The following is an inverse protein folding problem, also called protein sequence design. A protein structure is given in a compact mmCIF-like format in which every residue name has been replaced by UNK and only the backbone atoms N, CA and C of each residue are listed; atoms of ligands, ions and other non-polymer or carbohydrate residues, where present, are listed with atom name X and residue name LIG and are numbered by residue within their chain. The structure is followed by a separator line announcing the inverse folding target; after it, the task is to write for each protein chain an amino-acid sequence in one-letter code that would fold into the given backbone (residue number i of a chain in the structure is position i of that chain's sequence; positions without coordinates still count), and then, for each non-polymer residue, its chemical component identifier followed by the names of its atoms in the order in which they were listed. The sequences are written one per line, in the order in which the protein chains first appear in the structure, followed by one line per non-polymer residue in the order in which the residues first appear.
data_IF_620156928721
#
_entry.id   IF_620156928721
#
_cell.length_a   1.000
_cell.length_b   1.000
_cell.length_c   1.000
_cell.angle_alpha   90.00
_cell.angle_beta   90.00
_cell.angle_gamma   90.00
#
_symmetry.space_group_name_H-M   'P 1'
#
loop_
_entity.id
_entity.type
_entity.pdbx_description
1 polymer ?
#
# COMPACT_ATOMS: atom_id res chain seq x y z
N UNK A 1 -16.18 -8.32 8.66
CA UNK A 1 -16.10 -6.50 9.33
C UNK A 1 -15.86 -6.65 10.62
N UNK A 2 -14.80 -6.91 11.54
CA UNK A 2 -15.38 -6.11 12.96
C UNK A 2 -15.69 -4.90 13.21
N UNK A 3 -17.07 -4.73 13.60
CA UNK A 3 -17.30 -3.87 13.65
C UNK A 3 -17.32 -3.97 15.56
N UNK A 4 -15.91 -2.95 16.18
CA UNK A 4 -16.19 -2.91 17.92
C UNK A 4 -16.47 -1.39 18.29
N UNK A 5 -18.18 -1.53 18.18
CA UNK A 5 -18.80 -0.49 18.66
C UNK A 5 -18.99 0.09 19.67
N UNK A 6 -18.40 1.13 20.49
CA UNK A 6 -18.39 1.54 21.99
C UNK A 6 -20.01 1.61 22.05
N UNK A 7 -20.59 1.45 22.73
CA UNK A 7 -22.37 1.94 22.80
C UNK A 7 -22.51 3.22 22.72
N UNK A 8 -22.32 3.86 22.66
CA UNK A 8 -22.02 5.56 22.48
C UNK A 8 -22.13 6.66 21.27
N UNK A 9 -22.04 5.58 19.92
CA UNK A 9 -22.58 5.90 18.47
C UNK A 9 -23.52 5.28 18.49
N UNK A 10 -24.66 6.11 17.95
CA UNK A 10 -26.17 5.16 17.41
C UNK A 10 -25.75 3.75 15.85
N UNK A 11 -26.07 3.23 16.04
CA UNK A 11 -25.83 2.07 14.79
C UNK A 11 -25.83 2.50 13.61
N UNK A 12 -26.93 3.48 13.37
CA UNK A 12 -27.32 4.14 12.13
C UNK A 12 -26.26 5.29 11.32
N UNK A 13 -25.74 5.80 12.63
CA UNK A 13 -24.71 7.00 12.16
C UNK A 13 -23.56 6.03 11.82
N UNK A 14 -23.04 4.99 12.54
CA UNK A 14 -21.84 3.90 11.97
C UNK A 14 -22.45 3.47 10.47
N UNK A 15 -23.25 3.16 10.04
CA UNK A 15 -23.67 2.77 9.08
C UNK A 15 -23.40 3.85 7.63
N UNK A 16 -24.04 5.01 8.01
CA UNK A 16 -24.07 5.90 7.45
C UNK A 16 -22.75 6.60 7.10
N UNK A 17 -21.86 6.61 8.16
CA UNK A 17 -20.55 6.79 8.16
C UNK A 17 -20.05 5.57 7.20
N UNK A 18 -19.96 4.45 7.27
CA UNK A 18 -19.26 4.05 6.69
C UNK A 18 -19.67 3.21 4.89
N UNK A 19 -21.34 4.19 4.76
CA UNK A 19 -21.41 4.33 3.31
C UNK A 19 -20.96 5.43 2.79
N UNK A 20 -20.95 6.73 3.69
CA UNK A 20 -20.03 7.92 3.23
C UNK A 20 -18.71 7.78 2.54
N UNK A 21 -17.65 7.32 3.39
CA UNK A 21 -16.79 6.72 3.51
C UNK A 21 -16.35 5.45 2.26
N UNK A 22 -17.28 4.75 2.18
CA UNK A 22 -16.92 4.04 0.44
C UNK A 22 -17.00 4.76 -0.59
N UNK A 23 -17.80 5.69 -0.56
CA UNK A 23 -18.37 7.10 -1.55
C UNK A 23 -17.07 7.53 -2.11
N UNK A 24 -15.54 7.68 -0.88
CA UNK A 24 -14.47 8.50 -1.83
C UNK A 24 -14.02 7.61 -2.55
N UNK A 25 -13.30 8.86 -3.56
CA UNK A 25 -12.92 8.66 -5.00
C UNK A 25 -11.15 8.10 -4.05
N UNK A 26 -10.99 6.98 -4.43
CA UNK A 26 -9.26 6.45 -4.09
C UNK A 26 -9.39 5.43 -3.13
N UNK A 27 -11.13 5.12 -2.22
CA UNK A 27 -11.71 4.33 -1.10
C UNK A 27 -11.25 2.98 -2.19
N UNK A 28 -10.90 1.51 -2.31
CA UNK A 28 -11.61 0.83 -2.39
C UNK A 28 -12.51 -0.37 -1.30
N UNK A 29 -12.42 -0.17 -0.40
CA UNK A 29 -13.43 -0.35 0.70
C UNK A 29 -13.08 -0.32 2.09
N UNK A 30 -13.81 0.09 2.71
CA UNK A 30 -13.36 0.21 4.26
C UNK A 30 -13.37 -1.19 5.03
N UNK A 31 -12.26 -1.29 5.65
CA UNK A 31 -12.22 -2.71 6.23
C UNK A 31 -12.57 -2.70 8.09
N UNK A 32 -11.98 -1.89 8.58
CA UNK A 32 -12.03 -1.36 10.08
C UNK A 32 -13.15 0.03 10.38
N UNK A 33 -13.74 0.11 10.95
CA UNK A 33 -14.29 1.48 11.73
C UNK A 33 -14.40 0.97 13.03
N UNK A 34 -13.87 1.92 14.20
CA UNK A 34 -13.95 1.59 15.66
C UNK A 34 -14.17 2.77 16.57
N UNK A 35 -14.81 2.73 16.92
CA UNK A 35 -15.44 4.22 17.69
C UNK A 35 -15.24 4.30 19.12
N UNK A 36 -14.69 5.40 19.68
CA UNK A 36 -14.47 5.17 21.02
C UNK A 36 -15.20 6.46 21.59
N UNK A 37 -15.59 6.92 22.82
CA UNK A 37 -15.96 7.77 23.57
C UNK A 37 -15.02 8.29 24.62
N UNK A 38 -14.69 8.78 24.99
CA UNK A 38 -14.06 9.73 26.46
C UNK A 38 -13.90 10.60 26.85
N UNK A 39 -15.03 10.84 27.85
CA UNK A 39 -16.01 11.95 28.15
C UNK A 39 -17.24 12.54 27.12
N UNK A 40 -16.65 13.85 26.96
CA UNK A 40 -17.72 14.27 25.69
C UNK A 40 -17.20 14.19 24.58
N UNK A 41 -15.82 13.83 24.33
CA UNK A 41 -15.23 13.83 22.93
C UNK A 41 -15.27 12.07 22.39
N UNK A 42 -15.39 12.27 21.03
CA UNK A 42 -15.59 10.89 20.22
C UNK A 42 -14.74 10.42 19.42
N UNK A 43 -13.71 9.48 19.32
CA UNK A 43 -12.57 9.38 18.30
C UNK A 43 -13.33 7.84 17.37
N UNK A 44 -12.49 8.38 16.28
CA UNK A 44 -12.57 6.85 15.03
C UNK A 44 -11.12 6.45 14.57
N UNK A 45 -11.51 5.08 14.56
CA UNK A 45 -10.02 4.44 14.08
C UNK A 45 -10.69 4.29 12.84
N UNK A 46 -10.18 4.59 11.50
CA UNK A 46 -10.81 4.34 10.20
C UNK A 46 -9.66 3.29 9.17
N UNK A 47 -9.87 2.47 8.73
CA UNK A 47 -8.98 1.55 8.31
C UNK A 47 -9.60 1.15 6.68
N UNK A 48 -8.73 2.10 5.37
CA UNK A 48 -9.19 2.26 4.39
C UNK A 48 -8.36 1.61 3.36
N UNK A 49 -8.37 0.45 1.98
CA UNK A 49 -7.93 -0.09 1.15
C UNK A 49 -7.78 1.04 0.42
N UNK A 50 -6.50 0.92 -0.42
CA UNK A 50 -6.44 1.63 -1.45
C UNK A 50 -5.91 1.27 -2.71
N UNK A 51 -5.49 1.72 -3.66
CA UNK A 51 -4.81 0.98 -4.86
C UNK A 51 -3.13 1.15 -4.01
N UNK A 52 -2.75 -0.03 -4.10
CA UNK A 52 -0.98 -0.55 -3.57
C UNK A 52 0.16 -0.10 -4.34
N UNK A 53 -0.41 0.70 -5.91
CA UNK A 53 0.49 1.66 -6.44
C UNK A 53 0.70 2.95 -6.24
N UNK A 54 -0.76 3.70 -5.53
CA UNK A 54 -0.27 5.15 -5.27
C UNK A 54 0.65 5.40 -4.44
N UNK A 55 0.78 6.55 -4.89
CA UNK A 55 1.95 7.24 -4.10
C UNK A 55 1.77 7.82 -2.55
N UNK A 56 2.52 7.57 -1.73
CA UNK A 56 2.43 8.08 -0.51
C UNK A 56 1.84 9.39 -0.44
N UNK A 57 1.99 10.54 -0.96
CA UNK A 57 1.21 12.05 -1.29
C UNK A 57 -0.42 11.55 -1.86
N UNK A 58 -0.66 10.77 -2.45
CA UNK A 58 -1.83 10.46 -3.06
C UNK A 58 -2.54 9.92 -1.88
N UNK A 59 -2.20 8.68 -1.12
CA UNK A 59 -3.03 8.21 0.23
C UNK A 59 -2.82 8.63 0.89
N UNK A 60 -2.13 10.35 1.43
CA UNK A 60 -2.72 11.48 2.27
C UNK A 60 -3.39 12.25 1.50
N UNK A 61 -3.29 12.68 0.44
CA UNK A 61 -5.23 13.10 0.55
C UNK A 61 -6.51 12.36 0.45
N UNK A 62 -6.62 11.02 0.29
CA UNK A 62 -7.50 10.35 0.53
C UNK A 62 -7.54 10.42 2.30
N UNK A 63 -6.48 9.98 3.20
CA UNK A 63 -6.75 10.22 3.97
C UNK A 63 -7.28 11.38 5.10
N UNK A 64 -6.73 12.58 4.22
CA UNK A 64 -7.10 13.84 4.75
C UNK A 64 -8.61 14.14 4.37
N UNK A 65 -9.63 13.31 2.97
CA UNK A 65 -10.64 13.55 2.61
C UNK A 65 -11.58 12.44 3.77
N UNK A 66 -10.96 11.20 4.19
CA UNK A 66 -11.58 10.17 4.75
C UNK A 66 -12.05 11.11 6.13
N UNK A 67 -10.96 11.86 6.66
CA UNK A 67 -11.12 12.64 8.06
C UNK A 67 -11.95 13.69 7.66
N UNK A 68 -12.03 14.69 7.09
CA UNK A 68 -13.29 15.13 6.85
C UNK A 68 -14.59 14.53 6.74
N UNK A 69 -14.72 13.73 5.77
CA UNK A 69 -16.29 13.30 5.77
C UNK A 69 -16.62 12.39 7.29
N UNK A 70 -15.66 12.01 7.93
CA UNK A 70 -15.95 11.14 9.25
C UNK A 70 -16.63 12.73 10.07
N UNK A 71 -15.66 13.39 10.38
CA UNK A 71 -16.05 14.57 11.06
C UNK A 71 -17.62 15.55 10.63
N UNK A 72 -17.48 15.82 9.64
CA UNK A 72 -19.13 15.96 9.22
C UNK A 72 -20.20 14.62 9.26
N UNK A 73 -20.00 13.15 9.29
CA UNK A 73 -20.72 12.33 9.11
C UNK A 73 -21.57 12.68 10.82
N UNK A 74 -20.65 12.69 12.02
CA UNK A 74 -20.52 12.44 13.52
C UNK A 74 -20.21 13.33 14.22
N UNK A 75 -21.54 13.94 14.69
CA UNK A 75 -21.12 15.21 15.37
C UNK A 75 -20.40 15.04 16.63
N UNK A 76 -19.71 16.08 17.22
CA UNK A 76 -19.04 16.07 18.05
C UNK A 76 -16.98 14.78 18.25
N UNK A 77 -17.33 13.89 17.01
CA UNK A 77 -16.23 13.53 16.43
C UNK A 77 -14.33 14.50 16.16
N UNK A 78 -13.88 15.09 17.24
CA UNK A 78 -12.82 15.85 17.67
C UNK A 78 -11.72 14.62 16.87
N UNK A 79 -11.56 13.77 16.82
CA UNK A 79 -10.39 12.71 16.39
C UNK A 79 -10.60 11.29 15.71
N UNK A 80 -9.97 11.83 14.44
CA UNK A 80 -9.87 10.25 13.17
C UNK A 80 -8.40 10.15 13.14
N UNK A 81 -8.56 8.92 13.51
CA UNK A 81 -7.22 7.93 12.67
C UNK A 81 -7.31 7.21 11.80
N UNK A 82 -7.07 7.73 10.52
CA UNK A 82 -7.23 7.04 9.12
C UNK A 82 -6.15 6.30 9.19
N UNK A 83 -5.84 4.68 8.95
CA UNK A 83 -4.91 4.15 8.45
C UNK A 83 -4.96 3.96 6.43
N UNK A 84 -4.18 4.25 5.98
CA UNK A 84 -4.37 3.82 4.19
C UNK A 84 -3.53 2.40 4.22
N UNK A 85 -4.01 1.38 3.55
CA UNK A 85 -3.94 0.27 3.57
C UNK A 85 -4.04 0.06 1.79
N UNK A 86 -2.85 -1.17 1.53
CA UNK A 86 -2.52 -1.40 0.19
C UNK A 86 -3.38 -2.65 -0.02
N UNK A 87 -3.83 -3.92 1.12
CA UNK A 87 -4.56 -4.51 0.89
C UNK A 87 -5.27 -5.14 1.96
N UNK A 88 -6.41 -5.34 2.28
CA UNK A 88 -7.05 -5.68 3.17
C UNK A 88 -6.22 -7.51 3.76
N UNK A 89 -5.98 -6.56 5.17
CA UNK A 89 -4.74 -8.14 5.74
C UNK A 89 -5.83 -8.23 7.63
N UNK A 90 -6.69 -7.82 7.76
CA UNK A 90 -7.64 -8.19 8.99
C UNK A 90 -8.14 -9.29 8.99
N UNK A 91 -7.74 -10.37 8.00
CA UNK A 91 -8.11 -11.95 7.72
C UNK A 91 -6.44 -12.88 8.26
N UNK A 92 -5.87 -12.00 7.76
CA UNK A 92 -4.38 -13.02 8.17
C UNK A 92 -3.73 -12.88 9.24
N UNK A 93 -3.77 -13.81 10.51
CA UNK A 93 -3.26 -14.16 11.41
C UNK A 93 -2.21 -13.59 11.55
N UNK A 94 -1.25 -13.97 10.72
CA UNK A 94 0.52 -13.35 10.63
C UNK A 94 0.69 -12.43 9.55
N UNK A 95 1.14 -10.82 9.70
CA UNK A 95 1.29 -10.43 8.83
C UNK A 95 2.52 -11.20 7.97
N UNK A 96 2.62 -11.23 6.73
CA UNK A 96 2.77 -11.76 5.78
C UNK A 96 4.20 -11.12 5.45
N UNK A 97 4.42 -9.89 6.34
CA UNK A 97 5.54 -9.19 5.81
C UNK A 97 6.68 -9.28 6.85
N UNK A 98 6.47 -10.23 8.07
CA UNK A 98 7.16 -9.96 8.76
C UNK A 98 8.73 -10.61 8.75
N UNK A 99 9.03 -12.18 7.59
CA UNK A 99 10.21 -12.22 7.27
C UNK A 99 10.93 -11.67 5.85
N UNK A 100 10.00 -10.14 5.38
CA UNK A 100 10.63 -9.33 4.37
C UNK A 100 11.65 -8.44 4.59
N UNK A 101 12.75 -8.51 3.84
CA UNK A 101 13.52 -7.63 4.27
C UNK A 101 13.48 -5.97 3.81
N UNK A 102 13.65 -5.08 5.51
CA UNK A 102 12.71 -3.54 4.92
C UNK A 102 14.09 -2.73 3.64
N UNK A 103 13.34 -1.95 3.30
CA UNK A 103 13.87 -1.18 1.79
C UNK A 103 15.10 -1.39 1.89
N UNK A 104 16.28 -0.61 2.61
CA UNK A 104 17.75 -0.64 2.60
C UNK A 104 18.28 -2.05 2.28
N UNK A 105 17.89 -2.97 2.60
CA UNK A 105 18.14 -4.69 2.59
C UNK A 105 17.94 -5.31 1.45
N UNK A 106 16.62 -5.13 1.41
CA UNK A 106 16.07 -5.32 -0.13
C UNK A 106 16.38 -4.90 -1.40
N UNK A 107 16.93 -3.72 -1.14
CA UNK A 107 17.77 -2.89 -1.74
C UNK A 107 19.23 -3.56 -2.44
N UNK A 108 19.79 -3.84 -1.19
CA UNK A 108 21.44 -4.47 -1.20
C UNK A 108 21.30 -5.76 -1.59
N UNK A 109 19.92 -6.31 -1.18
CA UNK A 109 20.39 -7.97 -1.67
C UNK A 109 19.96 -8.19 -3.30
N UNK A 110 19.22 -6.97 -4.14
CA UNK A 110 19.26 -6.91 -5.58
C UNK A 110 20.77 -6.24 -6.12
N UNK A 111 21.13 -5.38 -5.25
CA UNK A 111 22.12 -4.59 -6.29
C UNK A 111 23.49 -6.13 -5.94
N UNK A 112 23.72 -6.97 -5.37
CA UNK A 112 24.47 -7.97 -4.57
C UNK A 112 24.15 -8.82 -6.30
N UNK A 113 22.99 -9.25 -5.97
CA UNK A 113 22.55 -10.02 -7.06
C UNK A 113 22.46 -9.79 -8.92
N UNK A 114 22.86 -8.66 -9.22
CA UNK A 114 22.89 -8.10 -10.26
C UNK A 114 24.04 -7.71 -10.59
N UNK A 115 24.85 -7.69 -9.35
CA UNK A 115 26.53 -7.54 -9.83
C UNK A 115 26.76 -9.26 -9.89
N UNK A 116 26.73 -10.21 -9.40
CA UNK A 116 27.06 -11.78 -9.35
C UNK A 116 26.51 -12.00 -10.84
N UNK A 117 25.55 -11.46 -11.27
CA UNK A 117 25.18 -12.21 -12.90
C UNK A 117 25.57 -10.82 -13.72
N UNK A 118 26.03 -10.50 -13.52
CA UNK A 118 26.97 -9.44 -14.39
C UNK A 118 26.20 -8.44 -14.93
N UNK A 119 24.82 -8.57 -14.39
CA UNK A 119 24.20 -7.13 -15.10
C UNK A 119 24.66 -5.54 -15.12
N UNK A 120 24.83 -4.99 -16.14
CA UNK A 120 25.46 -3.79 -16.53
C UNK A 120 24.18 -2.50 -17.20
N UNK A 121 23.54 -3.07 -16.69
CA UNK A 121 21.78 -2.05 -17.09
C UNK A 121 22.11 -0.91 -16.40
N UNK A 122 21.91 0.46 -16.50
CA UNK A 122 22.10 1.27 -15.94
C UNK A 122 20.36 1.97 -14.94
N UNK A 123 20.75 1.32 -14.31
CA UNK A 123 18.99 1.18 -12.97
C UNK A 123 19.27 2.85 -12.62
N UNK A 124 18.37 3.94 -12.98
CA UNK A 124 18.46 4.99 -12.66
C UNK A 124 17.61 5.04 -10.96
N UNK A 125 16.17 4.01 -10.99
CA UNK A 125 15.60 4.27 -10.07
C UNK A 125 14.75 2.77 -9.78
N UNK A 126 14.98 2.80 -7.79
CA UNK A 126 14.20 0.96 -7.96
C UNK A 126 13.25 1.45 -7.16
N UNK A 127 11.81 0.98 -7.46
CA UNK A 127 10.73 1.23 -6.62
C UNK A 127 9.99 0.02 -6.00
N UNK A 128 10.14 -0.48 -4.73
CA UNK A 128 9.63 -1.57 -4.18
C UNK A 128 8.18 -0.93 -3.94
N UNK A 129 7.36 -3.03 -3.82
CA UNK A 129 6.06 -2.72 -3.20
C UNK A 129 6.04 -3.58 -2.77
N UNK A 130 5.69 -3.84 -1.45
CA UNK A 130 5.53 -5.20 0.01
C UNK A 130 3.80 -5.40 -0.37
N UNK A 131 3.91 -6.69 -1.25
CA UNK A 131 2.05 -6.94 -1.33
C UNK A 131 2.05 -8.54 -1.31
N UNK A 132 0.78 -9.17 -0.87
CA UNK A 132 0.63 -10.37 -0.58
C UNK A 132 1.52 -11.04 0.13
N UNK A 133 2.87 -10.75 0.72
CA UNK A 133 3.84 -11.07 1.93
C UNK A 133 4.95 -11.77 0.75
N UNK A 134 4.98 -10.83 -0.76
CA UNK A 134 6.39 -10.73 -1.15
C UNK A 134 6.62 -8.75 -1.26
N UNK A 135 7.56 -9.10 -1.72
CA UNK A 135 8.43 -7.76 -2.56
C UNK A 135 8.95 -7.74 -4.37
N UNK A 136 7.52 -6.95 -4.34
CA UNK A 136 7.12 -6.60 -6.39
C UNK A 136 8.46 -5.49 -6.32
N UNK A 137 9.20 -5.26 -7.57
CA UNK A 137 10.04 -4.44 -7.93
C UNK A 137 9.69 -3.88 -9.25
N UNK A 138 9.58 -2.46 -9.38
CA UNK A 138 10.18 -2.09 -10.60
C UNK A 138 11.06 -0.94 -10.52
N UNK A 139 11.52 -1.98 -11.87
CA UNK A 139 12.93 -0.75 -12.18
C UNK A 139 12.86 0.58 -13.34
N UNK A 140 13.77 1.23 -13.24
CA UNK A 140 13.45 2.46 -13.94
C UNK A 140 14.46 2.38 -14.70
N UNK A 141 15.06 2.45 -16.27
CA UNK A 141 16.34 2.46 -16.73
C UNK A 141 16.48 3.66 -17.79
N UNK A 142 17.17 4.20 -17.69
CA UNK A 142 17.86 5.09 -18.53
C UNK A 142 18.69 4.19 -20.02
N UNK A 143 17.63 4.26 -21.46
CA UNK A 143 17.97 4.06 -22.30
C UNK A 143 18.02 4.81 -23.42
N UNK A 144 19.09 5.35 -23.96
CA UNK A 144 19.03 6.17 -25.32
C UNK A 144 18.32 5.60 -26.76
N UNK A 145 18.25 4.14 -27.04
CA UNK A 145 17.45 3.22 -27.92
C UNK A 145 17.58 2.07 -27.35
N UNK A 146 16.50 1.82 -27.60
CA UNK A 146 15.87 0.22 -27.75
C UNK A 146 15.03 -0.22 -28.65
N UNK A 147 15.18 -1.54 -29.43
CA UNK A 147 14.20 -2.04 -29.86
C UNK A 147 13.47 -2.99 -29.35
N UNK A 148 11.96 -3.34 -30.03
CA UNK A 148 11.06 -4.36 -29.03
C UNK A 148 12.12 -5.84 -28.57
N UNK A 149 12.96 -6.39 -28.98
CA UNK A 149 13.95 -7.83 -28.57
C UNK A 149 15.02 -7.10 -27.76
N UNK A 150 15.28 -6.11 -27.43
CA UNK A 150 16.06 -5.69 -26.31
C UNK A 150 15.15 -5.55 -25.11
N UNK A 151 14.49 -4.54 -25.26
CA UNK A 151 13.35 -4.27 -24.22
C UNK A 151 12.94 -5.84 -23.92
N UNK A 152 12.93 -6.79 -24.57
CA UNK A 152 12.23 -8.17 -24.25
C UNK A 152 13.53 -8.87 -23.54
N UNK A 153 14.40 -8.70 -23.59
CA UNK A 153 15.88 -9.44 -22.78
C UNK A 153 15.56 -9.14 -22.34
N UNK A 154 15.78 -7.41 -21.74
CA UNK A 154 16.23 -7.07 -20.44
C UNK A 154 15.35 -7.51 -19.43
N UNK A 155 13.83 -7.15 -19.89
CA UNK A 155 12.90 -7.77 -18.86
C UNK A 155 12.62 -8.95 -18.31
N UNK A 156 12.91 -10.05 -19.27
CA UNK A 156 13.68 -11.47 -18.64
C UNK A 156 14.55 -11.53 -17.88
N UNK A 157 15.45 -10.94 -18.35
CA UNK A 157 16.96 -11.07 -17.78
C UNK A 157 17.00 -10.68 -16.03
N UNK A 158 16.00 -9.39 -15.69
CA UNK A 158 15.85 -8.70 -14.82
C UNK A 158 15.14 -9.23 -13.65
N UNK A 159 13.55 -9.97 -14.61
CA UNK A 159 12.94 -10.97 -13.59
C UNK A 159 13.64 -11.96 -13.77
N UNK A 160 14.17 -12.57 -14.32
CA UNK A 160 14.98 -14.02 -13.85
C UNK A 160 15.88 -14.31 -12.71
N UNK A 161 16.63 -12.86 -12.73
CA UNK A 161 17.43 -13.03 -11.54
C UNK A 161 16.68 -12.52 -10.26
N UNK A 162 15.39 -11.79 -10.16
CA UNK A 162 14.74 -11.00 -9.07
C UNK A 162 14.07 -12.67 -8.60
N UNK A 163 13.17 -13.20 -9.58
CA UNK A 163 12.97 -14.28 -9.01
C UNK A 163 13.00 -15.30 -8.28
N UNK A 164 14.57 -15.66 -8.63
CA UNK A 164 15.42 -16.29 -7.71
C UNK A 164 15.36 -15.89 -6.23
N UNK A 165 15.44 -14.58 -5.68
CA UNK A 165 15.21 -14.37 -4.44
C UNK A 165 14.52 -15.07 -3.59
N UNK A 166 14.83 -15.48 -2.15
CA UNK A 166 13.77 -15.76 -1.54
C UNK A 166 12.57 -13.96 -1.29
N UNK A 167 11.56 -14.13 -0.98
CA UNK A 167 10.51 -13.11 -1.02
C UNK A 167 10.16 -11.90 -1.84
N UNK A 168 11.01 -12.35 -3.11
CA UNK A 168 10.81 -11.14 -3.99
C UNK A 168 9.87 -12.16 -5.31
N UNK A 169 9.02 -11.24 -5.46
CA UNK A 169 7.67 -12.01 -6.59
C UNK A 169 8.01 -10.95 -8.19
N UNK A 170 6.90 -10.01 -8.73
CA UNK A 170 7.02 -9.83 -10.14
C UNK A 170 7.58 -9.12 -10.22
N UNK A 171 8.33 -7.85 -11.29
CA UNK A 171 9.24 -7.47 -11.84
C UNK A 171 8.70 -6.66 -12.95
N UNK A 172 8.33 -5.46 -12.95
CA UNK A 172 8.27 -4.57 -13.90
C UNK A 172 9.49 -3.39 -14.54
N UNK A 173 9.65 -3.37 -15.60
CA UNK A 173 10.84 -2.15 -15.95
C UNK A 173 10.26 -1.37 -16.91
N UNK A 174 10.37 -0.31 -16.60
CA UNK A 174 10.17 1.00 -17.39
C UNK A 174 11.55 1.55 -17.68
N UNK A 175 11.46 2.31 -18.89
CA UNK A 175 12.44 2.39 -19.94
C UNK A 175 11.78 4.29 -19.80
N UNK A 176 13.19 5.15 -19.67
CA UNK A 176 12.84 6.78 -19.77
C UNK A 176 13.78 7.07 -20.24
#
# INVERSE_FOLDING_TARGET
TKELVDTSIEPEDIKNLHKALAEIKGVNSVHTLRTRKVGHKKSADVHVQVDPFLSVSEGHIISVSVERVAKECIEELDDVTVHIDPENDEEKEDTPYKNLPERAQALKIISQSLKLESCSYEINRTQLHYLEGEILVDFYLSVNYLDNNEVSKINFELSDIIKKLSGFGEVKVYFS
#
